data_IF_661484166987
#
_entry.id   IF_661484166987
#
_cell.length_a   1.000
_cell.length_b   1.000
_cell.length_c   1.000
_cell.angle_alpha   90.00
_cell.angle_beta   90.00
_cell.angle_gamma   90.00
#
_symmetry.space_group_name_H-M   'P 1'
#
loop_
_entity.id
_entity.type
_entity.pdbx_description
1 polymer ?
#
# COMPACT_ATOMS: atom_id res chain seq x y z
N UNK A 1 5.87 25.91 5.06
CA UNK A 1 6.42 24.70 4.37
C UNK A 1 6.21 23.66 4.95
N UNK A 2 6.11 22.18 4.76
CA UNK A 2 5.81 20.66 5.25
C UNK A 2 6.64 21.03 6.36
N UNK A 3 7.93 21.14 6.64
CA UNK A 3 8.46 21.17 8.03
C UNK A 3 7.89 21.97 8.89
N UNK A 4 7.21 23.13 8.65
CA UNK A 4 6.54 23.70 9.67
C UNK A 4 5.37 23.08 10.16
N UNK A 5 4.64 22.98 9.24
CA UNK A 5 3.60 21.96 10.05
C UNK A 5 3.69 20.63 10.59
N UNK A 6 5.18 20.11 10.50
CA UNK A 6 5.37 18.82 11.36
C UNK A 6 6.53 19.26 12.44
N UNK A 7 6.51 20.92 12.88
CA UNK A 7 7.48 21.35 13.69
C UNK A 7 8.79 20.38 13.60
N UNK A 8 9.47 20.63 12.46
CA UNK A 8 10.63 19.45 12.08
C UNK A 8 11.76 20.74 12.30
N UNK A 9 13.05 20.33 13.20
CA UNK A 9 14.14 21.22 12.37
C UNK A 9 14.80 20.94 11.82
N UNK A 10 16.22 21.76 11.49
CA UNK A 10 17.05 21.60 10.61
C UNK A 10 17.71 19.79 10.28
N UNK A 11 17.94 19.66 11.73
CA UNK A 11 18.60 17.99 12.01
C UNK A 11 17.22 17.19 11.76
N UNK A 12 16.39 17.83 11.73
CA UNK A 12 15.17 16.52 11.78
C UNK A 12 14.98 16.10 10.55
N UNK A 13 14.97 17.16 9.86
CA UNK A 13 14.99 17.38 8.31
C UNK A 13 15.95 16.32 7.76
N UNK A 14 17.52 16.78 8.24
CA UNK A 14 18.81 16.10 7.72
C UNK A 14 18.41 14.41 8.13
N UNK A 15 17.95 14.09 9.10
CA UNK A 15 18.07 12.57 9.49
C UNK A 15 17.33 11.99 8.71
N UNK A 16 15.92 12.46 8.52
CA UNK A 16 14.89 11.65 7.67
C UNK A 16 15.53 11.47 5.96
N UNK A 17 16.20 12.35 5.57
CA UNK A 17 16.66 12.37 4.17
C UNK A 17 17.88 11.74 4.17
N UNK A 18 19.01 11.43 5.17
CA UNK A 18 19.92 10.21 5.39
C UNK A 18 18.88 9.06 5.12
N UNK A 19 17.84 8.96 6.11
CA UNK A 19 17.69 7.20 6.37
C UNK A 19 16.71 7.09 4.91
N UNK A 20 16.07 8.05 4.12
CA UNK A 20 15.19 8.03 3.23
C UNK A 20 16.69 7.26 1.92
N UNK A 21 17.65 7.83 2.10
CA UNK A 21 18.55 7.68 1.16
C UNK A 21 19.24 6.60 1.51
N UNK A 22 19.52 5.91 2.43
CA UNK A 22 20.29 4.43 3.04
C UNK A 22 19.35 4.43 4.57
N UNK A 23 18.41 3.44 4.38
CA UNK A 23 17.70 3.13 5.75
C UNK A 23 18.85 2.56 6.12
N UNK A 24 19.37 1.50 6.38
CA UNK A 24 20.69 0.77 6.62
C UNK A 24 21.68 1.65 7.62
N UNK A 25 21.87 2.89 7.67
CA UNK A 25 22.89 3.42 8.47
C UNK A 25 22.55 3.76 10.17
N UNK A 26 23.97 3.47 10.35
CA UNK A 26 23.62 3.16 12.20
C UNK A 26 23.42 4.55 12.79
N UNK A 27 23.01 5.00 13.91
CA UNK A 27 22.78 5.84 14.64
C UNK A 27 24.27 6.86 14.51
N UNK A 28 25.10 6.11 14.95
CA UNK A 28 26.47 6.74 14.61
C UNK A 28 26.93 7.06 13.21
N UNK A 29 26.56 6.62 12.45
CA UNK A 29 26.91 7.11 11.00
C UNK A 29 26.42 8.38 10.60
N UNK A 30 24.99 8.61 11.02
CA UNK A 30 24.19 9.56 11.01
C UNK A 30 24.93 10.79 12.16
N UNK A 31 24.92 10.52 13.42
CA UNK A 31 25.38 11.39 14.25
C UNK A 31 26.65 11.97 13.21
N UNK A 32 27.91 11.43 13.00
CA UNK A 32 28.90 11.64 12.46
C UNK A 32 28.50 13.25 10.86
N UNK A 33 27.32 12.12 9.92
CA UNK A 33 27.44 13.37 9.04
C UNK A 33 26.66 14.51 9.72
N UNK A 34 25.59 15.11 10.52
CA UNK A 34 25.00 15.88 10.77
C UNK A 34 25.40 16.41 12.20
N UNK A 35 26.94 16.15 12.38
CA UNK A 35 27.85 17.02 13.26
C UNK A 35 26.94 16.69 15.03
N UNK A 36 26.60 15.78 15.49
CA UNK A 36 26.16 15.74 16.55
C UNK A 36 26.13 14.12 17.54
N UNK A 37 26.23 14.19 18.32
CA UNK A 37 26.22 13.48 19.70
C UNK A 37 25.69 12.11 19.30
N UNK A 38 25.81 10.62 19.00
CA UNK A 38 24.61 9.48 18.75
C UNK A 38 23.70 9.40 19.49
N UNK A 39 24.09 9.72 21.15
CA UNK A 39 22.66 9.76 21.96
C UNK A 39 21.57 10.92 21.81
N UNK A 40 22.20 11.95 20.83
CA UNK A 40 21.00 13.08 20.57
C UNK A 40 20.56 12.56 19.09
N UNK A 41 20.98 11.98 18.38
CA UNK A 41 20.45 11.35 17.14
C UNK A 41 19.69 10.46 17.50
N UNK A 42 19.92 9.24 18.20
CA UNK A 42 19.29 8.44 18.46
C UNK A 42 17.60 8.72 19.17
N UNK A 43 17.55 10.10 20.43
CA UNK A 43 16.57 10.17 20.70
C UNK A 43 15.73 10.95 19.84
N UNK A 44 16.38 12.20 18.67
CA UNK A 44 15.51 12.36 17.66
C UNK A 44 14.91 11.24 16.92
N UNK A 45 15.44 10.64 16.21
CA UNK A 45 14.90 9.51 15.42
C UNK A 45 13.83 8.70 16.46
N UNK A 46 13.75 8.75 17.57
CA UNK A 46 12.84 7.44 18.38
C UNK A 46 12.12 9.01 18.59
N UNK A 47 11.93 10.15 18.60
CA UNK A 47 10.74 11.13 18.26
C UNK A 47 9.95 11.43 17.24
N UNK A 48 10.64 11.11 16.18
CA UNK A 48 10.29 11.01 14.95
C UNK A 48 9.44 9.72 14.21
N UNK A 49 9.62 8.18 14.72
CA UNK A 49 9.15 6.94 15.03
C UNK A 49 7.69 7.29 15.54
N UNK A 50 7.95 7.92 17.04
CA UNK A 50 7.07 7.91 17.63
C UNK A 50 5.96 8.59 17.34
N UNK A 51 6.59 9.92 16.92
CA UNK A 51 5.31 10.76 16.19
C UNK A 51 4.60 10.42 14.65
N UNK A 52 5.16 9.13 14.17
CA UNK A 52 4.25 8.91 13.03
C UNK A 52 5.15 9.49 11.96
N UNK A 53 5.78 10.05 11.81
CA UNK A 53 6.62 11.05 11.22
C UNK A 53 8.07 10.42 9.96
N UNK A 54 8.61 9.58 10.86
CA UNK A 54 9.37 8.36 10.70
C UNK A 54 9.17 6.97 10.47
N UNK A 55 8.44 6.55 9.47
CA UNK A 55 7.59 4.64 9.69
C UNK A 55 8.99 4.12 8.65
N UNK A 56 8.93 2.65 9.39
CA UNK A 56 9.75 2.03 8.47
C UNK A 56 8.60 0.57 8.07
N UNK A 57 8.88 0.54 6.50
CA UNK A 57 8.04 -0.28 5.95
C UNK A 57 8.72 -1.28 5.36
N UNK A 58 9.03 -2.57 5.90
CA UNK A 58 9.35 -3.31 4.98
C UNK A 58 8.69 -4.19 4.03
N UNK A 59 9.42 -4.68 2.67
CA UNK A 59 8.46 -4.76 1.30
C UNK A 59 9.52 -5.44 0.17
N UNK A 60 8.98 -6.23 -0.55
CA UNK A 60 9.37 -6.59 -1.81
C UNK A 60 9.83 -5.15 -3.04
N UNK A 61 11.05 -5.11 -3.60
CA UNK A 61 10.77 -4.20 -4.43
C UNK A 61 10.55 -4.85 -6.08
N UNK A 62 9.15 -4.10 -6.71
CA UNK A 62 8.40 -4.53 -7.18
C UNK A 62 9.42 -4.46 -8.74
N UNK A 63 10.58 -3.83 -8.63
CA UNK A 63 11.13 -3.89 -10.13
C UNK A 63 12.14 -5.57 -10.34
N UNK A 64 12.60 -6.12 -9.08
CA UNK A 64 13.31 -7.20 -9.11
C UNK A 64 12.25 -8.41 -9.12
N UNK A 65 11.21 -8.05 -8.89
CA UNK A 65 10.16 -9.43 -8.89
C UNK A 65 9.14 -9.53 -9.76
N UNK A 66 8.67 -10.67 -10.57
CA UNK A 66 8.29 -10.98 -11.60
C UNK A 66 6.45 -10.86 -11.35
N UNK A 67 5.70 -9.99 -10.99
CA UNK A 67 4.65 -9.62 -10.49
C UNK A 67 4.26 -8.71 -11.24
N UNK A 68 2.91 -8.94 -11.76
CA UNK A 68 1.36 -8.24 -12.04
C UNK A 68 1.53 -6.99 -11.67
N UNK A 69 1.43 -5.34 -11.74
CA UNK A 69 0.80 -4.57 -10.79
C UNK A 69 -0.07 -3.99 -11.72
N UNK A 70 -1.52 -3.80 -11.54
CA UNK A 70 -2.46 -3.12 -11.69
C UNK A 70 -3.44 -2.09 -11.35
N UNK A 71 -3.55 -1.14 -11.76
CA UNK A 71 -4.60 0.55 -11.36
C UNK A 71 -6.13 0.27 -11.92
N UNK A 72 -6.98 0.00 -10.15
CA UNK A 72 -8.37 -0.60 -10.75
C UNK A 72 -8.88 1.04 -10.30
N UNK A 73 -9.53 1.64 -11.34
CA UNK A 73 -10.06 3.09 -10.75
C UNK A 73 -11.89 2.59 -11.01
N UNK A 74 -12.48 3.24 -9.85
CA UNK A 74 -14.03 3.11 -10.01
C UNK A 74 -14.70 4.06 -9.51
N UNK A 75 -15.58 4.20 -9.93
CA UNK A 75 -17.03 4.73 -9.99
C UNK A 75 -18.06 3.97 -8.89
N UNK A 76 -17.90 4.42 -7.80
CA UNK A 76 -18.81 3.91 -6.81
C UNK A 76 -20.10 4.71 -6.07
N UNK A 77 -21.51 4.38 -5.75
CA UNK A 77 -21.97 5.14 -5.17
C UNK A 77 -21.63 4.51 -3.76
N UNK A 78 -20.94 3.81 -3.17
CA UNK A 78 -20.26 3.23 -1.93
C UNK A 78 -18.75 3.55 -1.84
N UNK A 79 -18.17 4.41 -1.96
CA UNK A 79 -16.73 4.35 -1.34
C UNK A 79 -16.45 3.76 -0.43
N UNK A 80 -16.82 4.06 0.56
CA UNK A 80 -16.78 3.31 1.88
C UNK A 80 -16.55 1.73 2.39
N UNK A 81 -18.04 1.17 1.70
CA UNK A 81 -17.86 -0.09 1.45
C UNK A 81 -16.30 -0.94 0.85
N UNK A 82 -15.68 -0.08 -0.19
CA UNK A 82 -14.99 -0.79 -1.42
C UNK A 82 -13.67 -0.44 -0.42
N UNK A 83 -13.42 0.67 0.26
CA UNK A 83 -12.23 0.62 1.26
C UNK A 83 -12.24 -0.16 2.42
N UNK A 84 -13.47 -0.94 3.10
CA UNK A 84 -13.46 -1.91 3.78
C UNK A 84 -13.23 -2.79 3.52
N UNK A 85 -14.01 -3.12 1.96
CA UNK A 85 -13.46 -4.48 1.68
C UNK A 85 -12.54 -4.75 1.31
N UNK A 86 -11.82 -3.56 0.73
CA UNK A 86 -9.72 -3.79 0.35
C UNK A 86 -8.95 -3.92 1.73
N UNK A 87 -9.08 -3.89 2.74
CA UNK A 87 -8.56 -4.46 3.79
C UNK A 87 -8.38 -5.61 3.81
N UNK A 88 -8.93 -6.39 3.39
CA UNK A 88 -9.29 -7.85 3.43
C UNK A 88 -8.59 -8.89 2.71
N UNK A 89 -8.36 -8.31 1.21
CA UNK A 89 -8.32 -8.52 0.07
C UNK A 89 -6.26 -8.88 0.19
N UNK A 90 -5.85 -10.04 0.04
CA UNK A 90 -4.31 -10.10 -0.60
C UNK A 90 -4.02 -10.23 -1.40
N UNK A 91 -4.71 -9.61 -2.30
CA UNK A 91 -4.05 -8.85 -3.47
C UNK A 91 -4.04 -7.64 -3.86
N UNK A 92 -4.31 -6.22 -2.82
CA UNK A 92 -4.74 -5.33 -2.28
C UNK A 92 -3.48 -5.05 -1.60
N UNK A 93 -2.59 -3.98 -2.74
CA UNK A 93 -1.42 -3.15 -2.30
C UNK A 93 -2.26 -1.92 -1.19
N UNK A 94 -2.95 -1.34 -2.00
CA UNK A 94 -3.59 -0.19 -1.40
C UNK A 94 -5.05 0.21 -1.70
N UNK A 95 -5.95 0.83 -1.06
CA UNK A 95 -6.84 1.55 -1.75
C UNK A 95 -7.05 3.05 -1.30
N UNK A 96 -7.63 3.65 -2.20
CA UNK A 96 -7.48 5.50 -1.67
C UNK A 96 -9.15 5.62 -2.34
N UNK A 97 -9.33 6.94 -1.53
CA UNK A 97 -10.91 7.62 -2.12
C UNK A 97 -9.80 8.69 -3.00
N UNK A 98 -10.57 8.99 -4.02
CA UNK A 98 -10.13 9.54 -4.97
C UNK A 98 -11.33 11.18 -5.24
N UNK A 99 -11.42 11.91 -5.42
CA UNK A 99 -11.72 13.01 -5.57
C UNK A 99 -12.20 13.52 -7.39
N UNK A 100 -11.97 12.75 -8.03
CA UNK A 100 -12.22 12.85 -9.53
C UNK A 100 -13.54 11.84 -9.75
N UNK A 101 -13.78 11.93 -11.55
CA UNK A 101 -15.08 10.97 -11.19
C UNK A 101 -15.13 9.28 -11.24
N UNK A 102 -13.32 8.93 -10.98
CA UNK A 102 -13.58 7.98 -10.60
C UNK A 102 -13.14 8.42 -9.13
N UNK A 103 -14.17 7.55 -7.96
CA UNK A 103 -13.87 7.99 -6.60
C UNK A 103 -13.53 6.83 -5.81
N UNK A 104 -13.06 5.82 -6.09
CA UNK A 104 -11.80 5.01 -5.81
C UNK A 104 -10.63 4.37 -6.74
N UNK A 105 -9.53 4.74 -6.17
CA UNK A 105 -8.46 3.64 -6.85
C UNK A 105 -7.45 2.61 -6.36
N UNK A 106 -7.53 1.46 -6.72
CA UNK A 106 -7.30 0.66 -6.09
C UNK A 106 -6.04 -0.09 -6.81
N UNK A 107 -4.91 -0.52 -5.78
CA UNK A 107 -3.52 -1.05 -6.24
C UNK A 107 -3.94 -2.62 -6.10
N UNK A 108 -3.96 -3.39 -7.23
CA UNK A 108 -3.94 -4.77 -7.12
C UNK A 108 -2.40 -5.41 -7.41
N UNK A 109 -1.87 -6.50 -7.18
CA UNK A 109 -0.42 -6.88 -7.62
C UNK A 109 -0.78 -8.68 -7.31
N UNK A 110 0.02 -9.39 -8.18
CA UNK A 110 -0.39 -10.97 -8.07
C UNK A 110 0.90 -11.58 -9.22
N UNK A 111 1.56 -12.97 -8.93
CA UNK A 111 2.26 -13.25 -10.08
C UNK A 111 1.86 -13.91 -11.39
N UNK A 112 0.07 -12.98 -11.68
CA UNK A 112 -0.30 -14.24 -12.58
C UNK A 112 -1.65 -13.12 -12.70
N UNK A 113 -1.59 -12.24 -13.91
CA UNK A 113 -2.86 -11.27 -14.71
C UNK A 113 -4.07 -11.81 -14.31
N UNK A 114 -4.57 -12.97 -14.68
CA UNK A 114 -5.34 -13.95 -15.03
C UNK A 114 -5.90 -13.61 -13.62
N UNK A 115 -5.64 -14.20 -12.46
CA UNK A 115 -5.95 -13.66 -10.80
C UNK A 115 -6.61 -11.92 -11.06
N UNK A 116 -5.54 -11.31 -11.16
CA UNK A 116 -6.00 -9.60 -10.90
C UNK A 116 -7.21 -9.73 -11.75
N UNK A 117 -7.89 -10.11 -13.17
CA UNK A 117 -8.84 -9.85 -14.00
C UNK A 117 -9.98 -10.55 -12.77
N UNK A 118 -9.79 -12.23 -12.30
CA UNK A 118 -10.93 -12.02 -11.57
C UNK A 118 -11.14 -11.87 -10.63
N UNK A 119 -10.20 -11.13 -9.62
CA UNK A 119 -10.49 -10.65 -9.02
C UNK A 119 -11.28 -9.21 -8.99
N UNK A 120 -11.04 -8.70 -9.72
CA UNK A 120 -12.14 -7.13 -10.45
C UNK A 120 -13.27 -7.47 -10.85
N UNK A 121 -13.17 -9.09 -11.49
CA UNK A 121 -14.47 -9.29 -12.27
C UNK A 121 -15.07 -9.52 -10.80
N UNK A 122 -15.21 -10.54 -10.27
CA UNK A 122 -15.61 -10.91 -9.13
C UNK A 122 -16.11 -10.05 -8.28
N UNK A 123 -14.93 -9.08 -7.37
CA UNK A 123 -15.42 -8.02 -6.23
C UNK A 123 -15.43 -6.92 -7.00
N UNK A 124 -15.42 -6.47 -8.33
CA UNK A 124 -16.01 -4.69 -8.54
C UNK A 124 -17.00 -4.98 -9.54
N UNK A 125 -16.65 -5.16 -10.70
CA UNK A 125 -17.40 -5.05 -11.71
C UNK A 125 -18.90 -6.01 -11.50
N UNK A 126 -19.37 -6.86 -10.85
CA UNK A 126 -20.30 -7.34 -10.29
C UNK A 126 -21.05 -7.04 -9.01
N UNK A 127 -20.60 -5.72 -8.79
CA UNK A 127 -20.89 -5.36 -7.40
C UNK A 127 -21.83 -4.11 -7.88
N UNK A 128 -23.42 -4.42 -7.33
CA UNK A 128 -24.25 -3.27 -7.54
C UNK A 128 -24.20 -1.51 -7.43
N UNK A 129 -23.09 -1.39 -6.57
CA UNK A 129 -23.08 -0.21 -6.30
C UNK A 129 -22.07 0.93 -6.84
N UNK A 130 -21.06 -0.37 -8.20
CA UNK A 130 -20.08 0.09 -8.84
C UNK A 130 -20.81 0.38 -10.26
N UNK A 131 -20.68 1.52 -10.37
CA UNK A 131 -21.15 2.19 -12.23
C UNK A 131 -20.21 1.90 -12.98
N UNK A 132 -18.76 2.33 -13.01
CA UNK A 132 -17.65 2.37 -13.46
C UNK A 132 -16.42 1.60 -13.28
N UNK A 133 -15.58 0.81 -14.34
CA UNK A 133 -14.30 0.63 -14.06
C UNK A 133 -13.50 0.77 -14.52
N UNK A 134 -12.04 0.92 -14.63
CA UNK A 134 -11.12 0.68 -15.86
C UNK A 134 -9.83 -0.21 -14.71
N UNK A 135 -9.29 -0.94 -15.59
CA UNK A 135 -8.05 -1.52 -14.96
C UNK A 135 -6.95 -1.10 -15.87
N UNK A 136 -5.73 -0.79 -15.58
CA UNK A 136 -4.90 -0.58 -15.99
C UNK A 136 -3.26 -1.44 -15.56
N UNK A 137 -2.45 -1.68 -16.64
CA UNK A 137 -1.23 -2.46 -16.00
C UNK A 137 -0.37 -1.59 -15.96
N UNK A 138 0.50 -1.46 -14.82
CA UNK A 138 1.80 -1.04 -15.07
C UNK A 138 2.76 -1.72 -15.60
N UNK A 139 3.16 -1.03 -16.34
CA UNK A 139 4.40 -1.29 -17.74
C UNK A 139 5.55 -1.15 -17.37
N UNK A 140 6.23 0.01 -16.66
CA UNK A 140 7.06 0.26 -16.43
C UNK A 140 7.40 1.53 -15.00
N UNK A 141 8.24 1.38 -14.28
CA UNK A 141 8.22 2.36 -13.18
C UNK A 141 9.54 2.76 -13.27
N UNK A 142 10.04 4.39 -12.98
CA UNK A 142 11.18 5.07 -13.24
C UNK A 142 11.86 5.06 -11.62
N UNK A 143 11.36 4.43 -10.32
CA UNK A 143 11.69 4.60 -9.21
C UNK A 143 11.69 2.92 -8.88
N UNK A 144 12.68 2.94 -7.73
CA UNK A 144 12.11 1.84 -6.91
C UNK A 144 11.48 1.70 -6.42
N UNK A 145 10.41 1.07 -6.32
CA UNK A 145 8.98 1.44 -5.78
C UNK A 145 8.59 -0.23 -4.42
N UNK A 146 9.47 -0.22 -3.61
CA UNK A 146 9.02 -1.58 -2.42
C UNK A 146 7.39 -1.00 -1.95
N UNK A 147 6.76 -2.29 -1.93
CA UNK A 147 5.64 -2.67 -1.05
C UNK A 147 5.67 -3.78 -0.29
N UNK A 148 4.28 -3.53 0.76
CA UNK A 148 4.16 -4.69 0.94
C UNK A 148 3.24 -5.98 0.77
N UNK A 149 3.73 -7.35 0.48
CA UNK A 149 3.37 -8.01 -0.33
C UNK A 149 2.68 -9.23 0.80
N UNK A 150 1.38 -9.56 0.36
CA UNK A 150 0.72 -10.49 0.98
C UNK A 150 0.84 -11.91 0.78
N UNK A 151 1.62 -12.83 0.81
CA UNK A 151 2.23 -13.99 0.40
C UNK A 151 1.04 -14.87 0.30
N UNK A 152 0.05 -14.71 1.66
CA UNK A 152 -1.38 -15.54 1.05
C UNK A 152 -1.85 -15.68 0.14
N UNK A 153 -1.56 -14.49 -1.02
CA UNK A 153 -2.09 -14.56 -2.58
C UNK A 153 -2.21 -15.58 -3.33
N UNK A 154 -0.62 -16.30 -2.68
CA UNK A 154 -0.36 -17.06 -4.01
C UNK A 154 -1.25 -18.27 -3.30
N UNK A 155 -1.81 -18.61 -2.24
CA UNK A 155 -2.81 -19.89 -1.86
C UNK A 155 -4.27 -19.28 -2.36
N UNK A 156 -4.71 -18.35 -2.95
CA UNK A 156 -5.67 -18.00 -3.62
C UNK A 156 -5.84 -18.03 -5.04
N UNK A 157 -6.67 -18.90 -5.82
CA UNK A 157 -6.58 -18.98 -7.47
C UNK A 157 -8.16 -18.62 -7.63
N UNK A 158 -8.57 -17.44 -8.17
CA UNK A 158 -9.54 -16.47 -8.11
C UNK A 158 -10.26 -17.26 -9.71
N UNK A 159 -11.32 -17.10 -9.51
CA UNK A 159 -12.26 -17.59 -10.56
C UNK A 159 -13.11 -16.63 -10.95
N UNK A 160 -13.84 -15.89 -12.07
CA UNK A 160 -14.36 -15.24 -12.55
C UNK A 160 -16.11 -14.94 -11.92
N UNK A 161 -16.54 -16.37 -11.55
CA UNK A 161 -17.83 -17.29 -11.05
C UNK A 161 -17.55 -16.72 -9.53
N UNK A 162 -16.60 -17.47 -8.58
CA UNK A 162 -16.58 -18.15 -7.29
C UNK A 162 -15.35 -17.10 -6.50
N UNK A 163 -14.96 -15.93 -7.34
CA UNK A 163 -13.71 -15.72 -6.35
C UNK A 163 -13.10 -16.25 -6.03
N UNK A 164 -12.16 -15.96 -4.71
CA UNK A 164 -11.09 -17.33 -4.18
C UNK A 164 -12.12 -18.08 -3.32
N UNK A 165 -13.27 -18.47 -3.90
CA UNK A 165 -13.97 -19.82 -3.13
C UNK A 165 -14.32 -19.70 -2.01
N UNK A 166 -14.12 -20.68 -1.04
CA UNK A 166 -14.12 -20.93 0.36
C UNK A 166 -13.05 -20.00 1.47
N UNK A 167 -12.16 -19.86 0.72
CA UNK A 167 -10.80 -19.03 1.41
C UNK A 167 -11.11 -17.74 1.09
N UNK A 168 -11.81 -17.65 0.17
CA UNK A 168 -11.97 -15.89 0.20
C UNK A 168 -11.96 -14.77 1.47
N UNK A 169 -10.83 -14.26 1.98
CA UNK A 169 -10.65 -13.38 2.79
C UNK A 169 -12.11 -12.80 2.77
N UNK A 170 -12.41 -11.83 2.52
CA UNK A 170 -13.69 -10.96 1.80
C UNK A 170 -14.75 -11.45 1.99
N UNK A 171 -15.01 -12.67 1.75
CA UNK A 171 -16.65 -12.89 2.04
C UNK A 171 -16.06 -13.77 3.52
N UNK A 172 -15.15 -14.10 4.28
CA UNK A 172 -15.02 -14.66 5.30
C UNK A 172 -15.52 -13.58 6.80
N UNK A 173 -14.93 -12.44 5.97
CA UNK A 173 -14.97 -10.99 6.82
C UNK A 173 -16.94 -10.24 6.47
N UNK A 174 -17.38 -10.68 5.43
CA UNK A 174 -18.93 -10.40 5.50
C UNK A 174 -19.79 -11.45 6.27
N UNK A 175 -19.20 -12.82 6.21
CA UNK A 175 -20.01 -13.59 7.13
C UNK A 175 -19.84 -13.62 8.55
N UNK A 176 -18.92 -13.11 9.21
CA UNK A 176 -18.44 -12.49 10.26
C UNK A 176 -19.41 -11.22 10.76
N UNK A 177 -19.46 -10.82 10.08
CA UNK A 177 -20.28 -8.53 10.09
C UNK A 177 -19.07 -7.54 10.35
N UNK A 178 -17.95 -8.64 9.90
CA UNK A 178 -17.07 -7.20 9.88
C UNK A 178 -16.76 -6.53 8.97
N UNK A 179 -17.38 -6.36 7.84
CA UNK A 179 -17.58 -5.56 6.54
C UNK A 179 -19.27 -5.85 6.16
N UNK A 180 -20.24 -4.83 5.80
CA UNK A 180 -20.88 -5.11 5.24
C UNK A 180 -20.98 -5.16 3.29
#
# INVERSE_FOLDING_TARGET
>A
MLSEKLKLDDIDRQIISLVQENPSLTHTEIATRVQRSQPTIGMRIKKLEKSGILQFQPGINFKVVDLFLALVELKTKNPEKIIEQAKYCPFVLNCFRMSGDHNILVMLSSSKLKKLDNIVNYHYRNNPDVQNISMELVVDIAKDFILPIDFDSEHHNPTAEEGCGEKCKVKIAREKGLIQ
#
